data_IF_837413713436
#
_entry.id   IF_837413713436
#
_cell.length_a   1.000
_cell.length_b   1.000
_cell.length_c   1.000
_cell.angle_alpha   90.00
_cell.angle_beta   90.00
_cell.angle_gamma   90.00
#
_symmetry.space_group_name_H-M   'P 1'
#
loop_
_entity.id
_entity.type
_entity.pdbx_description
1 polymer ?
#
# COMPACT_ATOMS: atom_id res chain seq x y z
N UNK A 1 -8.69 -17.30 -1.14
CA UNK A 1 -8.20 -15.84 -2.04
C UNK A 1 -8.83 -15.86 -3.60
N UNK A 2 -9.12 -17.07 -3.87
CA UNK A 2 -9.74 -16.98 -5.10
C UNK A 2 -10.97 -16.55 -5.81
N UNK A 3 -11.74 -16.34 -4.48
CA UNK A 3 -12.97 -16.36 -4.17
C UNK A 3 -13.35 -14.40 -4.39
N UNK A 4 -12.28 -13.78 -3.93
CA UNK A 4 -12.09 -12.18 -4.51
C UNK A 4 -11.79 -12.06 -5.19
N UNK A 5 -12.02 -10.13 -5.27
CA UNK A 5 -11.78 -9.52 -6.87
C UNK A 5 -10.38 -9.32 -6.40
N UNK A 6 -9.24 -9.17 -7.32
CA UNK A 6 -8.08 -9.50 -7.17
C UNK A 6 -7.74 -8.32 -8.63
N UNK A 7 -6.53 -7.15 -7.70
CA UNK A 7 -5.99 -6.34 -8.99
C UNK A 7 -4.47 -6.74 -8.66
N UNK A 8 -4.01 -7.10 -9.79
CA UNK A 8 -2.53 -6.99 -10.11
C UNK A 8 -1.89 -5.28 -9.84
N UNK A 9 -1.38 -4.94 -8.89
CA UNK A 9 -0.40 -3.60 -8.68
C UNK A 9 1.36 -3.99 -9.08
N UNK A 10 1.34 -2.92 -9.80
CA UNK A 10 3.11 -2.09 -10.03
C UNK A 10 3.44 -0.86 -9.70
N UNK A 11 3.98 -0.46 -8.61
CA UNK A 11 3.71 0.82 -8.38
C UNK A 11 6.05 1.14 -8.19
N UNK A 12 6.33 2.33 -8.27
CA UNK A 12 7.26 3.14 -8.22
C UNK A 12 6.78 4.71 -7.37
N UNK A 13 8.50 5.29 -6.91
CA UNK A 13 8.19 6.44 -6.19
C UNK A 13 9.30 7.31 -6.95
N UNK A 14 8.60 8.27 -7.44
CA UNK A 14 9.75 9.32 -8.07
C UNK A 14 10.25 10.14 -6.63
N UNK A 15 9.09 10.30 -5.54
CA UNK A 15 10.01 10.96 -4.75
C UNK A 15 9.23 10.13 -3.05
N UNK A 16 9.55 10.36 -2.10
CA UNK A 16 9.05 9.97 -1.12
C UNK A 16 8.76 11.24 0.03
N UNK A 17 9.57 12.06 -0.44
CA UNK A 17 9.24 13.53 0.78
C UNK A 17 9.16 14.28 -0.24
N UNK A 18 7.74 15.13 -0.60
CA UNK A 18 6.65 14.43 -0.21
C UNK A 18 6.12 13.04 -1.13
N UNK A 19 5.54 11.78 -0.71
CA UNK A 19 5.45 10.93 -1.43
C UNK A 19 4.33 11.36 -3.02
N UNK A 20 5.27 10.79 -4.32
CA UNK A 20 4.70 11.44 -5.38
C UNK A 20 5.13 9.25 -5.83
N UNK A 21 3.47 8.92 -6.74
CA UNK A 21 4.01 7.32 -6.85
C UNK A 21 3.11 7.77 -8.18
N UNK A 22 4.04 6.43 -9.25
CA UNK A 22 3.02 6.13 -10.41
C UNK A 22 2.75 4.52 -9.87
N UNK A 23 1.31 4.38 -10.84
CA UNK A 23 1.01 2.82 -10.21
C UNK A 23 0.50 2.77 -11.64
N UNK A 24 0.48 1.23 -11.94
CA UNK A 24 -0.42 0.03 -12.65
C UNK A 24 -0.90 -0.33 -12.19
N UNK A 25 -2.24 -0.64 -12.75
CA UNK A 25 -3.36 -1.81 -12.05
C UNK A 25 -4.05 -2.22 -13.19
N UNK A 26 -4.18 -3.44 -13.08
CA UNK A 26 -4.54 -4.64 -14.07
C UNK A 26 -5.68 -5.19 -13.25
N UNK A 27 -7.16 -4.95 -13.55
CA UNK A 27 -8.10 -5.72 -13.13
C UNK A 27 -9.07 -6.57 -14.03
N UNK A 28 -9.11 -7.56 -14.20
CA UNK A 28 -10.37 -8.52 -15.37
C UNK A 28 -9.25 -8.17 -16.58
N UNK A 29 -7.73 -8.12 -16.56
CA UNK A 29 -7.13 -7.99 -17.62
C UNK A 29 -7.43 -6.35 -18.78
N UNK A 30 -7.66 -5.41 -17.57
CA UNK A 30 -7.90 -4.13 -18.25
C UNK A 30 -6.71 -3.46 -17.41
N UNK A 31 -5.80 -2.86 -18.13
CA UNK A 31 -4.84 -1.69 -17.55
C UNK A 31 -4.83 -0.48 -17.46
N UNK A 32 -4.79 0.33 -16.12
CA UNK A 32 -5.05 1.75 -15.50
C UNK A 32 -3.84 2.18 -14.46
N UNK A 33 -3.59 3.28 -15.26
CA UNK A 33 -2.44 4.04 -15.02
C UNK A 33 -2.65 5.26 -14.01
N UNK A 34 -1.96 5.82 -13.19
CA UNK A 34 -2.27 6.70 -12.14
C UNK A 34 -1.04 7.39 -11.63
N UNK A 35 -0.51 8.66 -11.60
CA UNK A 35 0.32 9.69 -11.03
C UNK A 35 -0.61 10.21 -9.30
N UNK A 36 -0.28 9.15 -8.60
CA UNK A 36 -0.67 9.97 -7.10
C UNK A 36 0.65 10.96 -6.07
N UNK A 37 -0.12 12.03 -6.14
CA UNK A 37 0.80 12.72 -5.07
C UNK A 37 -0.09 12.53 -3.10
N UNK A 38 0.82 12.38 -2.19
CA UNK A 38 0.10 11.85 -1.09
C UNK A 38 1.01 13.40 -0.09
N UNK A 39 0.12 14.15 0.75
CA UNK A 39 0.56 15.48 1.52
C UNK A 39 0.18 15.51 2.81
N UNK A 40 0.63 15.60 3.98
CA UNK A 40 -0.08 16.12 5.38
C UNK A 40 -0.22 17.26 5.24
N UNK A 41 0.18 17.92 4.31
CA UNK A 41 -0.26 19.70 4.27
C UNK A 41 -1.32 19.94 4.78
N UNK A 42 -1.19 21.00 5.90
CA UNK A 42 -3.01 21.33 6.25
C UNK A 42 -3.15 20.08 7.23
N UNK A 43 -2.71 19.45 7.82
CA UNK A 43 -3.18 18.42 8.48
C UNK A 43 -2.14 18.19 9.67
N UNK A 44 -2.65 18.36 11.14
CA UNK A 44 -2.34 18.36 12.14
C UNK A 44 -2.18 16.85 12.55
N UNK A 45 -1.36 16.10 13.44
CA UNK A 45 -1.33 14.68 13.79
C UNK A 45 -1.88 14.65 14.91
N UNK A 46 -2.69 13.97 15.53
CA UNK A 46 -3.09 13.78 17.07
C UNK A 46 -2.53 12.75 17.91
N UNK A 47 -2.10 12.94 18.76
CA UNK A 47 -1.72 11.99 19.69
C UNK A 47 -2.41 11.11 20.01
N UNK A 48 -3.80 10.95 19.85
CA UNK A 48 -4.36 9.76 20.11
C UNK A 48 -5.13 8.82 18.95
N UNK A 49 -4.43 9.64 17.83
CA UNK A 49 -4.73 9.24 16.49
C UNK A 49 -4.73 7.39 15.63
N UNK A 50 -6.01 6.89 15.63
CA UNK A 50 -6.14 5.02 15.45
C UNK A 50 -5.77 5.25 14.34
N UNK A 51 -5.46 6.07 13.04
CA UNK A 51 -5.43 6.07 11.69
C UNK A 51 -4.73 6.90 11.04
N UNK A 52 -3.86 7.19 10.23
CA UNK A 52 -3.20 7.69 9.50
C UNK A 52 -3.68 8.83 8.48
N UNK A 53 -4.71 10.38 8.84
CA UNK A 53 -4.80 10.91 7.84
C UNK A 53 -3.71 11.54 7.21
N UNK A 54 -3.85 11.84 5.82
CA UNK A 54 -3.15 12.27 4.22
C UNK A 54 -4.18 13.01 3.40
N UNK A 55 -3.68 13.62 3.02
CA UNK A 55 -4.28 14.62 1.67
C UNK A 55 -4.06 13.36 0.09
N UNK A 56 -4.75 13.44 -0.80
CA UNK A 56 -4.05 12.28 -1.59
C UNK A 56 -4.97 12.82 -2.80
N UNK A 57 -4.03 13.23 -4.05
CA UNK A 57 -4.29 13.76 -5.57
C UNK A 57 -4.14 12.56 -6.31
N UNK A 58 -4.83 12.34 -7.24
CA UNK A 58 -4.46 11.18 -8.39
C UNK A 58 -4.76 11.88 -9.83
N UNK A 59 -4.01 11.39 -10.67
CA UNK A 59 -4.16 11.79 -12.14
C UNK A 59 -4.05 10.41 -13.13
N UNK A 60 -4.61 10.40 -13.63
CA UNK A 60 -4.49 9.02 -14.37
C UNK A 60 -3.64 9.87 -15.76
N UNK A 61 -2.66 8.16 -15.91
CA UNK A 61 -1.49 8.99 -17.21
C UNK A 61 -1.86 7.34 -18.28
N UNK A 62 -0.99 7.89 -19.57
CA UNK A 62 -1.02 7.06 -20.58
C UNK A 62 -0.11 6.06 -20.23
N UNK A 63 -0.22 4.54 -20.61
CA UNK A 63 0.71 3.68 -20.72
C UNK A 63 2.26 4.21 -20.80
N UNK A 64 2.19 5.31 -21.78
CA UNK A 64 3.76 5.62 -22.68
C UNK A 64 4.34 6.74 -21.20
N UNK A 65 3.10 7.48 -20.64
CA UNK A 65 3.55 8.06 -19.80
C UNK A 65 3.91 7.56 -18.36
N UNK A 66 3.26 6.26 -18.14
CA UNK A 66 3.63 5.58 -16.80
C UNK A 66 4.95 4.76 -16.98
N UNK A 67 5.38 4.32 -18.14
CA UNK A 67 6.53 3.51 -18.54
C UNK A 67 7.95 4.84 -18.60
N UNK A 68 7.84 5.90 -18.92
CA UNK A 68 8.65 6.53 -18.79
C UNK A 68 9.09 7.17 -17.55
N UNK A 69 7.75 7.67 -16.69
CA UNK A 69 7.92 7.69 -15.56
C UNK A 69 8.72 6.63 -14.32
N UNK A 70 7.93 5.62 -14.61
CA UNK A 70 8.54 4.72 -13.97
C UNK A 70 9.80 4.69 -14.28
N UNK A 71 10.71 4.28 -15.18
CA UNK A 71 12.05 4.80 -15.35
C UNK A 71 12.73 5.58 -15.05
N UNK A 72 12.42 6.22 -13.90
CA UNK A 72 12.84 7.42 -12.50
C UNK A 72 12.56 7.28 -11.64
N UNK A 73 11.85 6.61 -11.37
CA UNK A 73 11.95 6.26 -9.89
C UNK A 73 13.02 5.50 -8.90
N UNK A 74 12.94 6.06 -7.34
CA UNK A 74 13.41 5.66 -6.68
C UNK A 74 13.41 4.30 -6.27
N UNK A 75 14.74 3.66 -5.68
CA UNK A 75 14.69 2.26 -5.12
C UNK A 75 14.02 1.18 -5.83
N UNK A 76 12.95 0.44 -5.70
CA UNK A 76 12.90 -0.69 -6.20
C UNK A 76 11.56 -0.45 -6.95
N UNK A 77 11.02 -1.17 -7.97
CA UNK A 77 9.41 -1.18 -7.98
C UNK A 77 8.42 -2.01 -7.00
N UNK A 78 7.45 -2.29 -6.74
CA UNK A 78 7.02 -2.84 -6.08
C UNK A 78 5.95 -3.49 -6.63
N UNK A 79 5.80 -4.50 -6.72
CA UNK A 79 4.79 -5.81 -6.96
C UNK A 79 3.76 -6.64 -6.36
N UNK A 80 2.75 -6.24 -6.32
CA UNK A 80 2.02 -7.20 -5.14
C UNK A 80 0.59 -7.13 -6.13
N UNK A 81 -0.20 -8.24 -5.33
CA UNK A 81 -1.84 -8.27 -5.82
C UNK A 81 -2.65 -7.91 -4.63
N UNK A 82 -3.33 -7.32 -4.87
CA UNK A 82 -4.56 -6.66 -4.00
C UNK A 82 -5.53 -7.05 -4.01
N UNK A 83 -6.42 -7.77 -3.13
CA UNK A 83 -7.54 -8.62 -2.65
C UNK A 83 -8.01 -7.67 -2.65
N UNK A 84 -9.62 -7.95 -2.44
CA UNK A 84 -10.13 -7.08 -1.74
C UNK A 84 -11.63 -7.82 -1.35
N UNK A 85 -11.57 -7.60 0.09
CA UNK A 85 -11.92 -8.74 0.68
C UNK A 85 -13.72 -7.86 1.82
N UNK A 86 -14.41 -8.17 1.23
CA UNK A 86 -15.55 -7.55 2.13
C UNK A 86 -15.39 -7.83 3.82
N UNK A 87 -15.75 -6.77 4.41
CA UNK A 87 -15.83 -6.86 6.01
C UNK A 87 -16.44 -6.27 6.90
N UNK A 88 -17.70 -6.69 7.16
CA UNK A 88 -19.31 -5.93 7.86
C UNK A 88 -19.15 -4.22 7.06
N UNK A 89 -19.04 -3.20 7.08
CA UNK A 89 -19.02 -2.36 6.25
C UNK A 89 -18.30 -1.82 5.32
N UNK A 90 -16.99 -2.60 5.89
CA UNK A 90 -15.34 -1.88 5.11
C UNK A 90 -15.41 -3.07 4.24
N UNK A 91 -14.40 -2.42 3.34
CA UNK A 91 -13.12 -3.19 2.69
C UNK A 91 -12.06 -3.69 2.92
N UNK A 92 -11.06 -4.57 3.55
CA UNK A 92 -9.97 -5.07 3.91
C UNK A 92 -9.15 -5.44 2.20
N UNK A 93 -8.39 -4.32 2.21
CA UNK A 93 -7.25 -4.84 1.19
C UNK A 93 -5.99 -5.64 1.65
N UNK A 94 -5.85 -6.39 1.26
CA UNK A 94 -5.19 -7.45 1.69
C UNK A 94 -3.67 -7.43 0.16
N UNK A 95 -2.98 -7.19 0.44
CA UNK A 95 -1.28 -6.75 -0.09
C UNK A 95 -0.49 -8.07 -0.41
N UNK A 96 -0.66 -9.09 -0.94
CA UNK A 96 0.60 -10.04 -1.28
C UNK A 96 1.69 -9.36 -2.05
N UNK A 97 2.62 -9.64 -1.19
CA UNK A 97 4.10 -8.80 -2.21
C UNK A 97 4.45 -10.11 -3.11
N UNK A 98 5.21 -9.41 -4.02
CA UNK A 98 5.72 -10.14 -5.48
C UNK A 98 7.16 -9.70 -5.45
N UNK A 99 8.19 -10.22 -6.11
CA UNK A 99 9.58 -10.21 -6.51
C UNK A 99 10.24 -10.32 -5.21
N UNK A 100 10.92 -9.21 -5.24
CA UNK A 100 12.39 -8.94 -3.90
C UNK A 100 11.07 -9.00 -2.52
N UNK A 101 10.46 -8.17 -2.48
CA UNK A 101 9.41 -8.65 -1.23
C UNK A 101 8.61 -9.83 -0.60
N UNK A 102 8.48 -10.97 -1.87
CA UNK A 102 7.75 -12.16 -1.78
C UNK A 102 7.95 -12.58 0.15
N UNK A 103 6.52 -12.87 0.37
CA UNK A 103 6.37 -13.52 1.52
C UNK A 103 5.58 -12.21 2.51
N UNK A 104 5.88 -10.96 2.15
CA UNK A 104 5.13 -10.12 2.66
C UNK A 104 3.75 -9.85 2.37
N UNK A 105 2.85 -9.63 3.58
CA UNK A 105 1.62 -9.89 3.39
C UNK A 105 1.13 -8.69 4.02
N UNK A 106 0.54 -7.67 3.71
CA UNK A 106 -0.35 -6.24 4.34
C UNK A 106 -1.72 -6.38 4.62
N UNK A 107 -2.53 -6.03 5.28
CA UNK A 107 -4.27 -5.93 5.38
C UNK A 107 -4.31 -4.57 5.73
N UNK A 108 -4.64 -3.64 5.00
CA UNK A 108 -5.35 -2.20 5.22
C UNK A 108 -6.81 -1.99 4.65
N UNK A 109 -7.34 -1.31 6.12
CA UNK A 109 -8.76 -1.24 5.89
C UNK A 109 -8.49 0.87 5.66
N UNK A 110 -9.48 1.06 4.39
CA UNK A 110 -9.96 2.31 4.69
C UNK A 110 -11.09 3.01 5.69
N UNK A 111 -10.82 3.89 6.68
CA UNK A 111 -12.27 4.24 7.28
C UNK A 111 -12.53 5.62 7.01
N UNK A 112 -14.03 5.98 6.94
CA UNK A 112 -14.48 7.93 6.33
C UNK A 112 -13.72 8.98 7.52
N UNK A 113 -13.93 8.65 8.69
CA UNK A 113 -13.68 9.04 9.62
C UNK A 113 -12.67 8.42 11.20
N UNK A 114 -12.64 8.83 11.97
CA UNK A 114 -11.52 9.12 13.27
C UNK A 114 -12.40 7.45 13.73
N UNK A 115 -13.47 8.03 14.29
CA UNK A 115 -14.57 6.77 15.00
C UNK A 115 -14.67 5.91 14.55
N UNK A 116 -14.93 5.55 13.36
CA UNK A 116 -14.99 4.75 12.44
C UNK A 116 -13.67 3.58 12.46
N UNK A 117 -12.60 4.04 12.20
CA UNK A 117 -11.47 3.91 12.78
C UNK A 117 -11.46 2.80 14.65
N UNK A 118 -11.76 3.79 15.09
CA UNK A 118 -11.68 3.53 16.47
C UNK A 118 -12.42 2.56 16.64
N UNK A 119 -13.89 2.34 16.13
CA UNK A 119 -14.73 1.18 16.32
C UNK A 119 -14.47 0.16 15.77
N UNK A 120 -13.13 0.36 14.63
CA UNK A 120 -13.48 -1.08 14.09
C UNK A 120 -12.70 -2.14 14.63
N UNK A 121 -13.62 -3.63 14.91
CA UNK A 121 -12.78 -5.27 15.36
C UNK A 121 -12.25 -5.81 14.52
N UNK A 122 -10.74 -5.52 14.75
CA UNK A 122 -10.11 -6.48 13.65
C UNK A 122 -10.69 -7.91 13.47
N UNK A 123 -10.41 -8.88 12.44
CA UNK A 123 -10.65 -10.09 12.35
C UNK A 123 -9.52 -10.63 12.81
N UNK A 124 -9.76 -12.00 13.55
CA UNK A 124 -9.30 -12.81 14.11
C UNK A 124 -7.89 -13.55 13.77
N UNK A 125 -7.75 -13.34 12.47
CA UNK A 125 -6.60 -13.49 11.85
C UNK A 125 -5.43 -12.08 10.99
N UNK A 126 -6.27 -11.02 11.79
CA UNK A 126 -5.11 -9.72 11.51
C UNK A 126 -3.27 -10.17 13.42
N UNK A 127 -2.89 -9.81 12.83
CA UNK A 127 -1.49 -10.05 12.95
C UNK A 127 -0.83 -8.80 13.71
N UNK A 128 -0.04 -8.35 13.55
CA UNK A 128 0.45 -7.49 14.16
C UNK A 128 0.27 -5.82 13.52
N UNK A 129 -0.24 -4.94 14.24
CA UNK A 129 -0.85 -3.66 13.55
C UNK A 129 0.54 -2.76 13.58
N UNK A 130 0.43 -2.27 12.57
CA UNK A 130 1.89 -1.57 11.63
C UNK A 130 1.16 -0.38 11.62
N UNK A 131 0.18 0.48 11.40
CA UNK A 131 -0.34 1.83 11.27
C UNK A 131 0.28 2.87 11.45
N UNK A 132 1.20 2.44 12.72
CA UNK A 132 2.45 3.85 13.05
C UNK A 132 3.95 3.58 12.81
N UNK A 133 4.21 2.57 12.38
CA UNK A 133 5.75 1.86 12.03
C UNK A 133 6.06 2.03 10.25
N UNK A 134 6.55 3.07 10.17
CA UNK A 134 6.80 3.56 9.21
C UNK A 134 8.04 2.83 8.30
N UNK A 135 8.44 1.87 9.18
CA UNK A 135 9.17 1.01 8.03
C UNK A 135 8.31 0.35 7.05
N UNK A 136 7.27 0.36 7.22
CA UNK A 136 6.07 -0.77 6.73
C UNK A 136 5.44 0.18 5.70
N UNK A 137 5.57 1.18 5.33
CA UNK A 137 4.88 1.92 4.45
C UNK A 137 5.73 2.07 3.07
N UNK A 138 4.74 1.68 1.39
CA UNK A 138 5.32 1.11 0.61
C UNK A 138 6.46 2.03 -0.04
N UNK A 139 6.26 3.67 0.47
CA UNK A 139 7.52 4.40 0.06
C UNK A 139 9.07 3.66 0.80
N UNK A 140 9.00 3.32 1.86
CA UNK A 140 10.14 2.74 2.93
C UNK A 140 10.30 1.73 2.06
N UNK A 141 9.28 0.55 2.16
CA UNK A 141 9.37 -1.01 1.19
C UNK A 141 10.14 -0.45 -0.37
N UNK A 142 9.75 0.28 -1.04
CA UNK A 142 10.64 0.45 -1.81
C UNK A 142 12.28 1.01 -1.85
N UNK A 143 12.71 1.64 -0.94
CA UNK A 143 14.24 2.23 -0.76
C UNK A 143 14.96 1.24 0.37
N UNK A 144 14.07 0.13 0.37
CA UNK A 144 15.18 -0.42 1.46
C UNK A 144 15.79 -1.76 0.74
N UNK A 145 17.30 -1.46 1.50
CA UNK A 145 18.36 -2.22 0.65
C UNK A 145 18.41 -3.61 1.11
N UNK A 146 17.86 -3.85 1.86
CA UNK A 146 18.14 -4.93 2.89
C UNK A 146 16.99 -5.82 1.98
N UNK A 147 17.32 -7.66 2.38
CA UNK A 147 16.78 -8.67 1.42
C UNK A 147 15.58 -9.46 2.25
N UNK A 148 14.44 -9.76 1.97
CA UNK A 148 13.16 -10.27 2.65
C UNK A 148 13.51 -10.83 4.17
N UNK A 149 15.07 -11.59 3.98
CA UNK A 149 15.19 -12.16 5.39
C UNK A 149 14.85 -11.05 6.32
N UNK A 150 15.74 -9.93 6.35
CA UNK A 150 15.25 -8.71 7.41
C UNK A 150 14.00 -8.51 7.76
N UNK A 151 12.86 -8.31 6.89
CA UNK A 151 12.05 -8.47 6.95
C UNK A 151 10.89 -9.33 7.58
N UNK A 152 11.26 -11.14 8.02
CA UNK A 152 11.23 -12.02 7.87
C UNK A 152 11.73 -11.78 9.98
N UNK A 153 12.62 -11.57 9.99
CA UNK A 153 13.38 -11.59 11.62
C UNK A 153 12.44 -10.27 12.06
N UNK A 154 12.15 -9.51 11.82
CA UNK A 154 10.94 -8.50 12.20
C UNK A 154 9.65 -8.46 12.46
N UNK A 155 9.32 -9.96 12.21
CA UNK A 155 7.99 -10.76 12.09
C UNK A 155 7.09 -10.53 10.99
N UNK A 156 7.52 -9.44 10.12
CA UNK A 156 6.55 -9.36 8.73
C UNK A 156 6.40 -10.42 7.96
N UNK A 157 7.27 -11.18 7.79
CA UNK A 157 7.16 -11.88 6.65
C UNK A 157 5.94 -12.98 7.11
N UNK A 158 4.95 -13.24 6.33
CA UNK A 158 4.38 -14.76 6.47
C UNK A 158 3.94 -15.40 5.33
N UNK A 159 4.38 -16.38 5.70
CA UNK A 159 4.86 -17.41 4.55
C UNK A 159 3.42 -18.33 4.45
N UNK A 160 2.75 -18.05 2.91
CA UNK A 160 1.81 -18.44 2.73
C UNK A 160 1.52 -19.58 2.11
#
# INVERSE_FOLDING_TARGET
LAQYACKELEQGYLCTHPVVRVRKSVKNGEASYILCYKSKLGLEKKADATAQVCREEEMPLTAEAYEKLLSKVDGRVITKKRYLIPYDAYTIELDVFGGELTGLVFAEVEFPDEEAAASFVQPSWFDKDVTFDDRFKNNKLALWKEAPEELKKAGIIHEL
#
